data_IF_016601236465
#
_entry.id   IF_016601236465
#
_cell.length_a   1.000
_cell.length_b   1.000
_cell.length_c   1.000
_cell.angle_alpha   90.00
_cell.angle_beta   90.00
_cell.angle_gamma   90.00
#
_symmetry.space_group_name_H-M   'P 1'
#
loop_
_entity.id
_entity.type
_entity.pdbx_description
1 polymer ?
#
# COMPACT_ATOMS: atom_id res chain seq x y z
N UNK A 1 9.12 -24.83 5.36
CA UNK A 1 8.12 -24.08 4.39
C UNK A 1 9.16 -22.62 4.95
N UNK A 2 9.83 -22.30 3.95
CA UNK A 2 10.16 -20.49 3.72
C UNK A 2 8.98 -20.35 3.68
N UNK A 3 8.31 -19.22 4.69
CA UNK A 3 7.47 -18.06 3.96
C UNK A 3 8.26 -16.53 3.36
N UNK A 4 7.48 -16.32 2.22
CA UNK A 4 8.15 -15.20 1.69
C UNK A 4 8.28 -14.07 2.69
N UNK A 5 9.20 -12.94 1.78
CA UNK A 5 9.89 -11.92 2.90
C UNK A 5 8.70 -10.68 2.81
N UNK A 6 7.83 -11.03 1.56
CA UNK A 6 6.57 -9.83 1.48
C UNK A 6 5.64 -10.56 2.09
N UNK A 7 5.59 -11.70 2.06
CA UNK A 7 4.17 -12.32 3.21
C UNK A 7 4.52 -11.87 4.92
N UNK A 8 5.36 -12.11 4.75
CA UNK A 8 5.67 -11.46 6.50
C UNK A 8 5.70 -9.98 6.60
N UNK A 9 6.10 -9.40 5.37
CA UNK A 9 5.80 -7.90 5.53
C UNK A 9 4.33 -7.54 5.75
N UNK A 10 3.13 -8.38 4.63
CA UNK A 10 2.14 -7.76 4.74
C UNK A 10 1.34 -8.23 5.81
N UNK A 11 2.07 -9.37 6.21
CA UNK A 11 0.92 -9.90 7.75
C UNK A 11 1.63 -9.47 9.06
N UNK A 12 2.80 -8.72 9.17
CA UNK A 12 3.23 -7.51 10.22
C UNK A 12 2.79 -6.35 10.03
N UNK A 13 2.49 -5.98 8.69
CA UNK A 13 1.72 -4.75 8.80
C UNK A 13 0.04 -4.68 8.39
N UNK A 14 -0.75 -5.57 8.60
CA UNK A 14 -2.00 -5.81 8.58
C UNK A 14 -2.79 -5.32 9.57
N UNK A 15 -3.54 -4.75 9.43
CA UNK A 15 -4.73 -4.66 10.41
C UNK A 15 -5.42 -4.93 11.72
N UNK A 16 -5.18 -6.97 10.91
CA UNK A 16 -5.44 -8.01 11.82
C UNK A 16 -4.91 -8.71 13.04
N UNK A 17 -5.05 -9.22 14.17
CA UNK A 17 -4.37 -9.77 15.03
C UNK A 17 -3.73 -10.99 14.38
N UNK A 18 -2.42 -11.24 15.28
CA UNK A 18 -1.64 -11.99 14.63
C UNK A 18 -1.93 -13.60 14.43
N UNK A 19 -3.08 -13.83 15.11
CA UNK A 19 -3.98 -15.41 14.81
C UNK A 19 -4.69 -15.20 13.08
N UNK A 20 -5.21 -13.88 12.74
CA UNK A 20 -6.17 -14.17 11.89
C UNK A 20 -4.61 -13.57 10.64
N UNK A 21 -4.21 -12.63 10.73
CA UNK A 21 -3.03 -12.67 9.78
C UNK A 21 -2.46 -13.87 9.33
N UNK A 22 -2.22 -14.99 10.98
CA UNK A 22 -1.04 -16.17 10.09
C UNK A 22 -2.23 -16.89 9.20
N UNK A 23 -3.50 -16.98 9.24
CA UNK A 23 -4.47 -17.84 8.82
C UNK A 23 -4.22 -16.96 7.12
N UNK A 24 -4.66 -15.98 7.23
CA UNK A 24 -4.18 -15.75 5.76
C UNK A 24 -3.57 -15.04 4.87
N UNK A 25 -2.50 -14.41 5.85
CA UNK A 25 -1.08 -14.44 4.70
C UNK A 25 -0.24 -15.97 4.74
N UNK A 26 -0.61 -17.10 5.57
CA UNK A 26 0.03 -18.24 5.58
C UNK A 26 1.42 -18.37 6.24
N UNK A 27 1.47 -17.33 7.31
CA UNK A 27 2.72 -17.17 8.27
C UNK A 27 2.44 -17.48 9.68
N UNK A 28 3.63 -18.14 10.14
CA UNK A 28 3.34 -18.83 11.31
C UNK A 28 3.36 -17.30 12.00
N UNK A 29 2.17 -17.52 12.77
CA UNK A 29 1.57 -16.43 14.61
C UNK A 29 2.78 -16.39 15.10
N UNK A 30 3.78 -16.86 15.35
CA UNK A 30 4.67 -16.92 16.52
C UNK A 30 5.93 -15.87 15.30
N UNK A 31 6.05 -16.29 14.21
CA UNK A 31 7.26 -15.13 13.52
C UNK A 31 6.52 -13.81 13.10
N UNK A 32 4.96 -13.59 12.74
CA UNK A 32 4.36 -12.54 13.06
C UNK A 32 4.56 -11.87 14.10
N UNK A 33 4.61 -12.69 15.54
CA UNK A 33 4.46 -11.91 16.92
C UNK A 33 6.10 -11.25 17.04
N UNK A 34 6.75 -12.14 16.52
CA UNK A 34 8.55 -12.00 17.17
C UNK A 34 8.86 -10.50 16.40
N UNK A 35 8.37 -10.55 14.97
CA UNK A 35 8.64 -10.06 13.56
C UNK A 35 7.83 -8.50 13.81
N UNK A 36 6.70 -8.19 14.95
CA UNK A 36 5.78 -6.88 14.92
C UNK A 36 6.32 -6.13 15.96
N UNK A 37 7.85 -6.25 16.21
CA UNK A 37 8.64 -5.25 17.16
C UNK A 37 9.62 -4.55 15.78
N UNK A 38 10.03 -5.19 14.75
CA UNK A 38 11.09 -4.89 14.23
C UNK A 38 11.24 -3.84 12.91
N UNK A 39 11.99 -2.88 13.33
CA UNK A 39 12.06 -1.32 12.63
C UNK A 39 12.11 -1.81 11.16
N UNK A 40 12.99 -3.03 10.68
CA UNK A 40 13.38 -3.12 9.89
C UNK A 40 12.01 -3.42 8.89
N UNK A 41 11.23 -4.42 9.55
CA UNK A 41 9.88 -5.12 8.43
C UNK A 41 8.48 -4.19 8.76
N UNK A 42 8.63 -3.12 9.98
CA UNK A 42 8.15 -1.91 10.52
C UNK A 42 8.32 -0.80 9.34
N UNK A 43 9.66 -1.11 8.42
CA UNK A 43 9.88 -0.68 7.53
C UNK A 43 9.22 -0.79 6.24
N UNK A 44 8.16 -0.62 5.71
CA UNK A 44 7.46 -0.05 4.55
C UNK A 44 9.07 0.93 4.56
N UNK A 45 10.16 0.58 3.56
CA UNK A 45 10.69 1.92 2.96
C UNK A 45 9.67 2.51 2.21
N UNK A 46 9.57 3.37 2.59
CA UNK A 46 8.44 4.37 1.84
C UNK A 46 7.18 4.10 2.12
N UNK A 47 6.21 3.74 2.99
CA UNK A 47 4.82 3.85 3.73
C UNK A 47 4.07 4.59 2.93
N UNK A 48 2.44 3.95 2.80
CA UNK A 48 1.98 2.92 3.37
C UNK A 48 1.15 2.36 1.83
N UNK A 49 0.98 0.97 1.74
CA UNK A 49 0.09 0.54 0.87
C UNK A 49 -0.89 0.51 1.51
N UNK A 50 -1.78 1.59 1.44
CA UNK A 50 -3.41 1.29 1.58
C UNK A 50 -4.35 1.00 0.49
N UNK A 51 -3.61 0.06 -0.41
CA UNK A 51 -3.96 -0.14 -1.61
C UNK A 51 -3.31 -1.43 -1.91
N UNK A 52 -4.44 -2.64 -2.57
CA UNK A 52 -3.34 -3.68 -2.77
C UNK A 52 -3.09 -3.23 -4.00
N UNK A 53 -2.04 -4.55 -5.00
CA UNK A 53 -1.82 -4.17 -6.14
C UNK A 53 -2.78 -3.96 -6.98
N UNK A 54 -3.77 -4.60 -7.35
CA UNK A 54 -4.96 -4.27 -8.24
C UNK A 54 -5.92 -2.83 -8.18
N UNK A 55 -5.46 -2.24 -6.82
CA UNK A 55 -5.75 -0.80 -6.78
C UNK A 55 -4.93 0.14 -6.80
N UNK A 56 -3.51 -0.73 -6.81
CA UNK A 56 -2.14 0.52 -7.53
C UNK A 56 -2.42 0.30 -8.61
N UNK A 57 -2.80 -0.94 -9.71
CA UNK A 57 -2.35 -1.06 -11.05
C UNK A 57 -3.73 -0.05 -11.88
N UNK A 58 -4.98 -0.24 -10.89
CA UNK A 58 -6.02 0.53 -11.46
C UNK A 58 -5.92 1.94 -10.97
N UNK A 59 -5.57 2.24 -9.93
CA UNK A 59 -4.95 4.08 -10.28
C UNK A 59 -3.64 4.29 -10.94
N UNK A 60 -2.78 3.50 -11.52
CA UNK A 60 -1.86 4.22 -12.29
C UNK A 60 -2.56 3.70 -13.75
N UNK A 61 -3.60 3.25 -14.23
CA UNK A 61 -4.50 3.02 -15.10
C UNK A 61 -5.02 4.75 -15.16
N UNK A 62 -5.47 5.16 -14.41
CA UNK A 62 -6.46 6.08 -13.96
C UNK A 62 -5.05 7.65 -14.64
N UNK A 63 -4.32 7.47 -14.14
CA UNK A 63 -2.83 8.15 -14.09
C UNK A 63 -2.43 7.98 -15.69
N UNK A 64 -2.49 6.84 -16.12
CA UNK A 64 -2.16 6.63 -17.57
C UNK A 64 -2.99 7.20 -18.43
N UNK A 65 -4.28 7.47 -18.35
CA UNK A 65 -5.96 7.51 -19.39
C UNK A 65 -5.67 9.05 -19.36
N UNK A 66 -5.70 10.13 -18.68
CA UNK A 66 -5.65 11.11 -18.69
C UNK A 66 -5.29 11.74 -19.52
N UNK A 67 -3.10 11.59 -19.83
CA UNK A 67 -3.11 12.06 -20.93
C UNK A 67 -3.24 11.60 -22.41
N UNK A 68 -4.01 10.62 -22.43
CA UNK A 68 -4.58 10.10 -23.80
C UNK A 68 -5.78 11.51 -23.92
N UNK A 69 -6.44 11.45 -23.29
CA UNK A 69 -7.58 12.79 -23.53
C UNK A 69 -6.86 14.19 -23.55
N UNK A 70 -5.90 14.28 -23.98
CA UNK A 70 -4.80 15.65 -23.47
C UNK A 70 -5.19 16.31 -22.08
N UNK A 71 -5.22 15.66 -21.20
CA UNK A 71 -4.89 16.27 -19.34
C UNK A 71 -3.46 16.08 -19.47
N UNK A 72 -2.93 17.45 -18.83
CA UNK A 72 -2.02 17.12 -18.31
C UNK A 72 -1.98 16.93 -16.89
N UNK A 73 -1.02 15.74 -16.57
CA UNK A 73 -0.98 15.42 -15.24
C UNK A 73 -0.74 15.89 -14.05
N UNK A 74 -0.51 17.05 -13.76
CA UNK A 74 0.17 17.78 -12.57
C UNK A 74 0.35 17.33 -11.34
N UNK A 75 0.89 17.86 -10.28
CA UNK A 75 1.51 16.90 -8.76
C UNK A 75 0.14 17.41 -7.88
N UNK A 76 -0.92 18.12 -8.44
CA UNK A 76 -1.65 18.90 -8.09
C UNK A 76 -3.22 18.17 -8.24
N UNK A 77 -3.53 17.96 -9.28
CA UNK A 77 -4.35 16.54 -10.07
C UNK A 77 -4.03 15.20 -9.28
N UNK A 78 -2.86 14.80 -9.33
CA UNK A 78 -2.37 13.50 -9.33
C UNK A 78 -2.71 13.40 -7.29
N UNK A 79 -2.67 14.57 -6.88
CA UNK A 79 -3.09 14.18 -5.17
C UNK A 79 -4.23 14.32 -5.04
N UNK A 80 -4.81 15.22 -5.73
CA UNK A 80 -6.06 15.03 -5.79
C UNK A 80 -6.84 14.29 -6.16
N UNK A 81 -6.61 13.27 -7.46
CA UNK A 81 -7.29 11.36 -7.44
C UNK A 81 -7.21 10.75 -6.56
N UNK A 82 -5.46 10.85 -6.40
CA UNK A 82 -5.05 9.97 -4.95
C UNK A 82 -6.11 10.22 -3.73
N UNK A 83 -6.24 11.44 -3.67
CA UNK A 83 -7.33 11.62 -2.34
C UNK A 83 -8.99 11.04 -2.50
N UNK A 84 -9.21 11.42 -3.60
CA UNK A 84 -10.59 10.55 -4.26
C UNK A 84 -10.64 9.36 -4.09
N UNK A 85 -9.82 8.56 -4.75
CA UNK A 85 -9.61 7.34 -5.18
C UNK A 85 -9.74 6.84 -3.62
N UNK A 86 -9.00 6.96 -2.29
CA UNK A 86 -8.79 6.51 -1.72
C UNK A 86 -9.96 6.82 -0.65
N UNK A 87 -10.69 7.64 -0.65
CA UNK A 87 -11.83 7.66 -0.19
C UNK A 87 -13.20 6.88 -1.24
N UNK A 88 -12.95 7.05 -2.35
CA UNK A 88 -13.49 5.87 -2.60
C UNK A 88 -13.95 4.00 -2.53
N UNK A 89 -12.28 4.46 -1.99
CA UNK A 89 -12.29 2.76 -1.13
C UNK A 89 -12.89 2.63 -0.07
N UNK A 90 -12.99 3.81 0.62
CA UNK A 90 -13.45 3.97 2.35
C UNK A 90 -12.48 4.22 3.05
N UNK A 91 -11.56 4.11 2.67
CA UNK A 91 -10.10 4.56 3.43
C UNK A 91 -10.17 6.20 3.73
N UNK A 92 -9.61 6.12 5.07
CA UNK A 92 -9.97 7.44 6.47
C UNK A 92 -8.32 8.21 5.76
N UNK A 93 -7.71 7.61 4.69
CA UNK A 93 -6.21 8.31 4.43
C UNK A 93 -5.81 9.93 3.69
N UNK A 94 -5.47 10.38 3.81
CA UNK A 94 -5.21 11.35 3.00
C UNK A 94 -3.74 11.43 2.16
N UNK A 95 -3.67 11.24 0.98
CA UNK A 95 -2.04 11.07 0.41
C UNK A 95 -1.65 12.68 0.40
N UNK A 96 -0.47 12.30 1.07
CA UNK A 96 0.33 13.90 0.92
C UNK A 96 1.67 13.88 -0.19
N UNK A 97 2.11 14.78 -0.71
CA UNK A 97 3.39 14.62 -1.54
C UNK A 97 4.35 13.78 -1.22
N UNK A 98 4.52 13.51 -0.20
CA UNK A 98 5.50 12.63 0.26
C UNK A 98 4.94 11.08 -0.42
N UNK A 99 3.70 10.77 -0.22
CA UNK A 99 3.01 9.73 -0.60
C UNK A 99 3.45 9.63 -1.81
N UNK A 100 2.83 10.41 -2.52
CA UNK A 100 2.56 10.39 -4.10
C UNK A 100 4.25 10.11 -4.60
N UNK A 101 5.41 10.65 -4.40
CA UNK A 101 6.28 10.57 -4.18
C UNK A 101 7.12 9.02 -4.09
N UNK A 102 7.01 8.55 -3.29
CA UNK A 102 6.92 7.28 -2.82
C UNK A 102 6.38 6.39 -3.74
N UNK A 103 5.18 6.14 -3.91
CA UNK A 103 4.42 5.57 -5.23
C UNK A 103 4.93 5.42 -6.50
N UNK A 104 5.04 7.32 -6.81
CA UNK A 104 5.64 7.34 -8.37
C UNK A 104 6.86 6.74 -8.60
N UNK A 105 7.72 6.36 -7.58
CA UNK A 105 8.83 5.79 -7.85
C UNK A 105 9.02 4.16 -7.79
N UNK A 106 8.15 3.60 -7.23
CA UNK A 106 7.88 2.47 -7.38
C UNK A 106 7.19 1.40 -9.12
#
# INVERSE_FOLDING_TARGET
NKCSRQQLVDAVNSPYDSKTAAEIFHVPTSTIRRNRGESSLRSHVGRPSYLSNDEELYFVSLLQLLPKYGFHVSREIALQLATAYCQSLGLSYRPGVKWLRLFMNR
#
